data_IF_900401498103
#
_entry.id   IF_900401498103
#
_cell.length_a   1.000
_cell.length_b   1.000
_cell.length_c   1.000
_cell.angle_alpha   90.00
_cell.angle_beta   90.00
_cell.angle_gamma   90.00
#
_symmetry.space_group_name_H-M   'P 1'
#
loop_
_entity.id
_entity.type
_entity.pdbx_description
1 polymer ?
#
# COMPACT_ATOMS: atom_id res chain seq x y z
N UNK A 1 33.11 -36.17 4.78
CA UNK A 1 33.77 -35.29 4.28
C UNK A 1 32.38 -34.70 3.08
N UNK A 2 31.87 -33.09 3.34
CA UNK A 2 31.55 -32.79 2.11
C UNK A 2 32.45 -32.57 0.86
N UNK A 3 32.24 -33.11 -0.31
CA UNK A 3 32.69 -32.99 -1.52
C UNK A 3 32.36 -31.76 -2.14
N UNK A 4 34.06 -31.01 -2.28
CA UNK A 4 33.62 -29.36 -3.41
C UNK A 4 34.93 -29.84 -4.59
N UNK A 5 33.90 -29.21 -5.38
CA UNK A 5 34.84 -29.40 -6.67
C UNK A 5 34.08 -28.73 -7.73
N UNK A 6 35.10 -28.41 -8.69
CA UNK A 6 35.20 -27.64 -9.82
C UNK A 6 34.92 -26.43 -9.47
N UNK A 7 33.73 -25.29 -9.35
CA UNK A 7 34.01 -24.00 -8.65
C UNK A 7 34.93 -23.71 -8.00
N UNK A 8 34.88 -24.22 -6.95
CA UNK A 8 35.83 -24.32 -5.69
C UNK A 8 36.76 -24.74 -5.34
N UNK A 9 37.80 -25.36 -6.62
CA UNK A 9 39.28 -25.32 -6.89
C UNK A 9 39.88 -24.24 -7.54
N UNK A 10 39.02 -23.96 -8.05
CA UNK A 10 39.00 -22.55 -9.23
C UNK A 10 39.35 -21.26 -8.27
N UNK A 11 38.82 -21.51 -7.02
CA UNK A 11 39.43 -20.40 -6.15
C UNK A 11 40.79 -20.18 -5.55
N UNK A 12 41.24 -19.11 -5.11
CA UNK A 12 42.53 -18.92 -4.45
C UNK A 12 42.07 -19.54 -2.75
N UNK A 13 42.75 -19.86 -2.68
CA UNK A 13 42.96 -19.75 -0.89
C UNK A 13 42.17 -19.13 -0.10
N UNK A 14 42.32 -17.56 -0.09
CA UNK A 14 41.28 -17.06 0.70
C UNK A 14 39.55 -17.13 0.37
N UNK A 15 39.65 -16.76 -1.12
CA UNK A 15 38.09 -17.00 -1.65
C UNK A 15 37.83 -18.31 -1.40
N UNK A 16 38.01 -19.51 -0.84
CA UNK A 16 38.16 -20.78 -0.21
C UNK A 16 37.19 -20.86 0.88
N UNK A 17 38.10 -19.87 1.82
CA UNK A 17 37.55 -20.12 3.07
C UNK A 17 36.26 -19.41 2.89
N UNK A 18 35.75 -18.12 2.36
CA UNK A 18 34.53 -17.51 2.21
C UNK A 18 33.71 -18.50 1.34
N UNK A 19 33.76 -18.95 0.24
CA UNK A 19 32.78 -19.82 -0.19
C UNK A 19 32.39 -20.99 0.50
N UNK A 20 33.15 -21.63 1.80
CA UNK A 20 32.91 -22.81 2.48
C UNK A 20 31.93 -22.23 3.74
N UNK A 21 32.49 -20.68 4.07
CA UNK A 21 31.70 -20.56 5.24
C UNK A 21 29.85 -20.11 4.50
N UNK A 22 29.92 -19.59 3.01
CA UNK A 22 28.73 -19.42 2.46
C UNK A 22 27.76 -21.07 2.68
N UNK A 23 28.52 -22.02 2.21
CA UNK A 23 27.51 -23.38 2.11
C UNK A 23 27.98 -24.12 3.59
N UNK A 24 28.11 -23.47 4.68
CA UNK A 24 27.83 -23.95 6.11
C UNK A 24 26.95 -23.68 6.16
N UNK A 25 25.52 -22.88 6.02
CA UNK A 25 24.08 -23.28 6.14
C UNK A 25 23.75 -23.96 5.82
N UNK A 26 24.16 -24.56 5.08
CA UNK A 26 23.51 -26.16 4.21
C UNK A 26 24.23 -27.41 4.47
N UNK A 27 24.72 -27.27 5.68
CA UNK A 27 26.07 -28.97 5.96
C UNK A 27 27.20 -29.08 5.21
N UNK A 28 27.70 -27.72 4.62
CA UNK A 28 29.07 -27.57 3.84
C UNK A 28 28.43 -28.55 2.32
N UNK A 29 27.55 -28.52 2.00
CA UNK A 29 27.17 -29.51 0.43
C UNK A 29 27.29 -28.07 0.22
N UNK A 30 28.25 -28.32 -1.71
CA UNK A 30 27.96 -27.48 -2.56
C UNK A 30 27.16 -27.22 -3.59
N UNK A 31 26.28 -25.93 -4.05
CA UNK A 31 25.08 -25.72 -4.62
C UNK A 31 25.24 -26.02 -5.72
N UNK A 32 26.33 -26.50 -6.05
CA UNK A 32 26.58 -26.68 -7.55
C UNK A 32 27.03 -28.64 -7.65
N UNK A 33 26.97 -29.20 -6.79
CA UNK A 33 27.22 -30.50 -7.50
C UNK A 33 26.08 -31.31 -6.19
N UNK A 34 24.74 -30.45 -6.07
CA UNK A 34 23.72 -31.20 -5.66
C UNK A 34 23.06 -32.03 -7.42
N UNK A 35 22.39 -33.14 -7.17
CA UNK A 35 22.02 -33.35 -8.29
C UNK A 35 20.83 -32.67 -8.82
N UNK A 36 20.72 -32.68 -10.57
CA UNK A 36 19.05 -32.03 -10.91
C UNK A 36 18.50 -32.73 -10.15
N UNK A 37 17.92 -34.28 -10.08
CA UNK A 37 16.93 -34.84 -9.64
C UNK A 37 16.23 -34.41 -8.56
N UNK A 38 17.17 -33.86 -7.76
CA UNK A 38 16.88 -33.18 -6.17
C UNK A 38 16.38 -31.88 -6.10
N UNK A 39 16.15 -30.78 -7.99
CA UNK A 39 15.84 -29.68 -8.00
C UNK A 39 14.39 -29.64 -8.85
N UNK A 40 13.53 -28.94 -8.19
CA UNK A 40 12.11 -28.80 -8.64
C UNK A 40 12.24 -27.29 -9.55
N UNK A 41 11.14 -27.66 -10.31
CA UNK A 41 11.14 -26.16 -11.10
C UNK A 41 9.51 -25.67 -10.87
N UNK A 42 8.59 -26.08 -10.06
CA UNK A 42 7.42 -26.20 -9.26
C UNK A 42 7.74 -24.73 -8.35
N UNK A 43 7.04 -23.87 -8.92
CA UNK A 43 7.12 -22.10 -8.27
C UNK A 43 6.12 -22.46 -7.05
N UNK A 44 5.66 -23.15 -6.46
CA UNK A 44 4.53 -23.64 -5.69
C UNK A 44 5.89 -24.12 -4.42
N UNK A 45 6.69 -24.45 -4.78
CA UNK A 45 7.74 -25.56 -3.35
C UNK A 45 8.41 -24.46 -3.35
N UNK A 46 8.58 -23.09 -4.00
CA UNK A 46 9.54 -21.25 -3.66
C UNK A 46 9.24 -20.76 -2.37
N UNK A 47 10.04 -20.79 -1.55
CA UNK A 47 10.09 -19.82 -0.24
C UNK A 47 9.34 -18.37 -1.02
N UNK A 48 8.79 -18.15 0.50
CA UNK A 48 8.00 -16.38 0.72
C UNK A 48 9.28 -15.83 -0.63
N UNK A 49 8.97 -14.68 -0.79
CA UNK A 49 10.04 -13.27 -0.44
C UNK A 49 9.51 -11.83 -0.70
N UNK A 50 9.85 -11.00 -0.42
CA UNK A 50 9.30 -9.57 -0.61
C UNK A 50 10.33 -8.77 -1.56
N UNK A 51 10.27 -8.00 -1.88
CA UNK A 51 10.51 -6.85 -2.28
C UNK A 51 11.82 -6.07 -0.71
N UNK A 52 10.97 -5.89 0.01
CA UNK A 52 11.86 -5.36 1.37
C UNK A 52 13.07 -6.83 1.62
N UNK A 53 12.53 -7.73 1.46
CA UNK A 53 13.37 -8.56 1.84
C UNK A 53 15.26 -8.57 0.67
N UNK A 54 14.44 -8.83 -0.59
CA UNK A 54 15.90 -8.39 -1.34
C UNK A 54 17.00 -7.34 -1.23
N UNK A 55 15.84 -5.84 -0.62
CA UNK A 55 16.80 -4.69 -0.39
C UNK A 55 17.74 -5.27 0.91
N UNK A 56 17.00 -5.45 1.52
CA UNK A 56 17.63 -5.87 3.33
C UNK A 56 18.98 -6.42 3.29
N UNK A 57 18.84 -7.58 1.92
CA UNK A 57 19.80 -8.29 1.55
C UNK A 57 20.91 -7.69 0.84
N UNK A 58 20.60 -6.88 -0.30
CA UNK A 58 21.70 -6.13 -1.13
C UNK A 58 21.89 -5.11 -0.66
N UNK A 59 21.24 -4.42 0.15
CA UNK A 59 21.65 -2.70 0.99
C UNK A 59 22.40 -3.23 2.11
N UNK A 60 21.74 -4.25 3.12
CA UNK A 60 21.75 -4.05 4.35
C UNK A 60 22.52 -5.64 4.97
N UNK A 61 22.84 -6.03 4.01
CA UNK A 61 23.63 -7.05 4.41
C UNK A 61 24.52 -7.43 4.77
N UNK A 62 25.38 -7.40 5.97
CA UNK A 62 27.07 -7.44 6.00
C UNK A 62 27.64 -8.83 5.21
N UNK A 63 28.14 -8.40 3.95
CA UNK A 63 29.14 -8.94 2.97
C UNK A 63 30.58 -9.63 3.88
N UNK A 64 31.01 -11.18 4.02
CA UNK A 64 32.25 -11.14 4.46
C UNK A 64 33.31 -10.51 4.22
N UNK A 65 33.51 -10.03 3.08
CA UNK A 65 34.39 -9.99 2.19
C UNK A 65 34.61 -8.44 2.05
N UNK A 66 33.93 -7.29 2.45
CA UNK A 66 33.92 -5.98 2.78
C UNK A 66 32.87 -5.62 3.50
N UNK A 67 33.29 -4.53 4.71
CA UNK A 67 32.70 -3.56 5.41
C UNK A 67 31.76 -3.22 5.04
N UNK A 68 30.74 -2.47 6.01
CA UNK A 68 28.67 -2.36 5.39
C UNK A 68 29.04 -0.54 5.42
N UNK A 69 30.26 0.20 5.08
CA UNK A 69 30.28 1.16 4.49
C UNK A 69 30.43 1.64 3.04
N UNK A 70 30.99 0.31 2.76
CA UNK A 70 31.77 0.31 1.61
C UNK A 70 30.57 -0.26 0.43
N UNK A 71 29.87 -1.29 0.81
CA UNK A 71 28.84 -2.39 -0.25
C UNK A 71 27.11 -2.22 -0.06
N UNK A 72 26.83 -0.92 0.09
CA UNK A 72 25.64 -1.07 -0.05
C UNK A 72 25.43 -1.04 -1.73
N UNK A 73 24.93 -2.19 -2.38
CA UNK A 73 24.52 -2.55 -3.52
C UNK A 73 23.34 -2.31 -4.41
N UNK A 74 23.35 -1.00 -4.11
CA UNK A 74 22.35 0.21 -4.73
C UNK A 74 22.16 0.03 -6.27
N UNK A 75 23.38 -0.49 -6.83
CA UNK A 75 23.56 -1.01 -8.31
C UNK A 75 22.17 -2.20 -8.26
N UNK A 76 22.15 -2.75 -7.92
CA UNK A 76 21.73 -4.22 -7.70
C UNK A 76 19.98 -3.91 -7.63
N UNK A 77 19.81 -2.87 -7.36
CA UNK A 77 18.37 -2.57 -7.13
C UNK A 77 17.72 -2.12 -9.07
N UNK A 78 18.70 -1.86 -9.91
CA UNK A 78 18.55 -1.65 -10.95
C UNK A 78 17.97 -2.81 -12.26
N UNK A 79 18.83 -3.87 -11.09
CA UNK A 79 19.04 -5.48 -11.80
C UNK A 79 17.51 -6.04 -12.91
N UNK A 80 16.38 -5.59 -12.05
CA UNK A 80 14.90 -6.03 -12.67
C UNK A 80 14.88 -5.91 -13.67
N UNK A 81 15.52 -4.66 -14.61
CA UNK A 81 15.92 -4.39 -16.01
C UNK A 81 16.20 -6.02 -17.01
N UNK A 82 16.99 -6.23 -15.91
CA UNK A 82 17.61 -7.74 -16.72
C UNK A 82 16.75 -8.74 -16.84
N UNK A 83 15.91 -9.16 -15.63
CA UNK A 83 14.55 -9.49 -15.82
C UNK A 83 13.37 -9.05 -16.76
N UNK A 84 13.42 -8.44 -16.59
CA UNK A 84 12.35 -7.89 -17.97
C UNK A 84 12.91 -8.21 -19.06
N UNK A 85 13.94 -7.92 -19.35
CA UNK A 85 14.55 -8.68 -20.53
C UNK A 85 14.86 -9.94 -21.11
N UNK A 86 14.62 -10.98 -20.28
CA UNK A 86 14.32 -12.25 -20.40
C UNK A 86 15.82 -13.21 -20.26
N UNK A 87 16.14 -12.40 -19.23
CA UNK A 87 18.06 -12.75 -19.08
C UNK A 87 17.89 -14.11 -18.59
N UNK A 88 16.97 -14.48 -17.41
CA UNK A 88 17.03 -15.29 -16.72
C UNK A 88 15.96 -16.92 -17.42
N UNK A 89 16.78 -17.93 -16.71
CA UNK A 89 16.02 -19.22 -17.51
C UNK A 89 16.73 -20.35 -16.37
N UNK A 90 16.26 -21.63 -16.76
CA UNK A 90 16.03 -23.02 -16.06
C UNK A 90 16.23 -22.52 -14.42
N UNK A 91 15.61 -21.53 -13.23
CA UNK A 91 15.10 -21.52 -12.62
C UNK A 91 14.53 -22.75 -11.72
N UNK A 92 15.48 -22.98 -10.91
CA UNK A 92 15.34 -24.28 -9.53
C UNK A 92 15.06 -24.20 -8.45
N UNK A 93 14.49 -25.08 -7.77
CA UNK A 93 14.49 -24.90 -6.15
C UNK A 93 14.89 -26.04 -5.97
N UNK A 94 16.19 -26.90 -5.00
CA UNK A 94 16.35 -27.21 -3.88
C UNK A 94 16.20 -27.70 -2.48
N UNK A 95 16.01 -28.49 -1.63
CA UNK A 95 15.94 -27.91 -0.35
C UNK A 95 17.09 -28.81 0.21
N UNK A 96 17.90 -27.97 1.23
CA UNK A 96 18.63 -29.33 2.57
C UNK A 96 18.48 -28.63 3.66
N UNK A 97 17.38 -29.92 4.12
CA UNK A 97 17.02 -29.70 5.35
C UNK A 97 15.84 -28.40 5.56
N UNK A 98 15.84 -27.63 6.56
CA UNK A 98 14.67 -26.09 6.32
C UNK A 98 15.29 -24.56 5.14
N UNK A 99 16.83 -24.89 4.69
CA UNK A 99 17.31 -24.02 3.76
C UNK A 99 16.90 -24.69 2.29
N UNK A 100 15.94 -23.40 1.70
CA UNK A 100 16.06 -23.51 -0.05
C UNK A 100 17.19 -23.05 -0.48
N UNK A 101 17.66 -23.87 -1.49
CA UNK A 101 18.74 -23.86 -2.62
C UNK A 101 18.35 -23.19 -3.42
N UNK A 102 18.04 -22.02 -4.41
CA UNK A 102 17.77 -21.72 -5.66
C UNK A 102 18.25 -21.39 -6.82
N UNK A 103 18.79 -22.09 -7.51
CA UNK A 103 19.20 -22.00 -8.70
C UNK A 103 19.18 -21.22 -9.73
N UNK A 104 19.82 -20.99 -10.69
CA UNK A 104 18.95 -20.35 -12.47
C UNK A 104 19.93 -20.65 -13.15
N UNK A 105 19.89 -19.87 -14.81
CA UNK A 105 20.71 -19.16 -15.80
C UNK A 105 20.80 -18.21 -15.95
N UNK A 106 21.80 -17.04 -15.91
CA UNK A 106 21.93 -15.94 -15.81
C UNK A 106 22.78 -15.29 -17.18
N UNK A 107 22.07 -15.04 -18.34
CA UNK A 107 23.09 -13.69 -19.27
C UNK A 107 23.71 -13.13 -18.77
N UNK A 108 25.15 -12.67 -19.14
CA UNK A 108 25.79 -11.81 -19.28
C UNK A 108 25.41 -10.33 -19.85
N UNK A 109 25.32 -9.85 -19.42
CA UNK A 109 24.59 -7.75 -20.04
C UNK A 109 25.55 -7.34 -20.83
N UNK A 110 26.61 -7.52 -21.16
CA UNK A 110 27.90 -6.92 -21.98
C UNK A 110 28.63 -8.03 -22.77
N UNK A 111 28.36 -9.35 -22.61
CA UNK A 111 28.81 -10.57 -23.39
C UNK A 111 28.00 -11.46 -23.93
N UNK A 112 27.14 -10.99 -24.22
CA UNK A 112 25.64 -12.27 -24.66
C UNK A 112 26.11 -13.02 -25.27
N UNK A 113 27.23 -13.34 -26.39
CA UNK A 113 28.07 -14.73 -26.40
C UNK A 113 28.58 -15.68 -25.82
N UNK A 114 28.77 -15.31 -24.44
CA UNK A 114 29.12 -16.23 -23.37
C UNK A 114 28.50 -17.12 -22.81
N UNK A 115 28.87 -18.27 -21.87
CA UNK A 115 27.81 -19.47 -21.49
C UNK A 115 26.88 -18.21 -20.28
N UNK A 116 25.93 -18.37 -19.95
CA UNK A 116 25.31 -18.11 -18.88
C UNK A 116 25.58 -18.37 -17.35
N UNK A 117 25.54 -17.59 -17.13
CA UNK A 117 26.28 -17.26 -15.05
C UNK A 117 25.41 -18.70 -14.59
N UNK A 118 25.96 -19.50 -13.87
CA UNK A 118 25.05 -19.82 -12.96
C UNK A 118 24.67 -19.47 -11.43
N UNK A 119 23.88 -18.60 -11.15
CA UNK A 119 23.85 -17.72 -9.80
C UNK A 119 23.03 -18.77 -9.11
N UNK A 120 23.41 -18.75 -7.64
CA UNK A 120 22.46 -19.87 -6.77
C UNK A 120 22.35 -19.06 -5.36
N UNK A 121 21.39 -19.07 -4.63
CA UNK A 121 20.81 -18.05 -3.78
C UNK A 121 19.95 -19.28 -2.38
N UNK A 122 20.71 -18.83 -0.90
CA UNK A 122 19.97 -19.69 0.08
C UNK A 122 19.03 -18.95 0.67
N UNK A 123 18.04 -19.64 0.71
CA UNK A 123 16.76 -18.76 1.67
C UNK A 123 16.11 -19.80 2.60
N UNK A 124 15.80 -19.06 3.72
CA UNK A 124 14.87 -19.44 4.44
C UNK A 124 13.07 -19.50 4.03
N UNK A 125 12.76 -20.24 4.37
CA UNK A 125 11.42 -20.80 3.71
C UNK A 125 10.60 -19.05 4.13
N UNK A 126 10.21 -18.40 5.21
CA UNK A 126 10.17 -17.13 5.58
C UNK A 126 10.52 -15.98 4.66
N UNK A 127 11.35 -16.47 3.97
CA UNK A 127 12.00 -15.17 3.12
C UNK A 127 13.34 -14.23 3.06
N UNK A 128 13.74 -14.54 4.38
CA UNK A 128 14.93 -14.00 4.46
C UNK A 128 16.03 -15.22 3.91
N UNK A 129 16.91 -14.29 2.89
CA UNK A 129 18.19 -14.49 2.04
C UNK A 129 19.38 -14.41 3.39
N UNK A 130 19.94 -16.12 2.99
CA UNK A 130 21.14 -16.32 4.35
C UNK A 130 22.41 -15.68 3.51
N UNK A 131 22.44 -16.21 1.68
CA UNK A 131 23.33 -15.84 1.74
C UNK A 131 23.50 -16.29 0.05
N UNK A 132 24.10 -15.52 -1.17
CA UNK A 132 24.30 -16.21 -2.87
C UNK A 132 25.63 -16.28 -3.13
N UNK A 133 25.75 -17.13 -4.03
CA UNK A 133 27.36 -16.74 -5.24
C UNK A 133 26.80 -16.88 -6.43
N UNK A 134 27.30 -16.32 -7.23
CA UNK A 134 27.45 -16.39 -8.33
C UNK A 134 28.94 -16.98 -9.08
N UNK A 135 28.92 -17.80 -10.21
CA UNK A 135 30.10 -17.75 -10.70
C UNK A 135 31.00 -17.03 -11.91
N UNK A 136 30.26 -15.60 -11.94
CA UNK A 136 31.17 -14.91 -12.68
C UNK A 136 32.14 -14.10 -11.55
N UNK A 137 32.48 -12.84 -12.26
CA UNK A 137 33.79 -12.51 -11.38
C UNK A 137 33.76 -11.53 -10.45
N UNK A 138 32.53 -11.20 -10.47
CA UNK A 138 32.38 -10.53 -8.89
C UNK A 138 31.38 -11.23 -7.91
N UNK A 139 30.88 -12.56 -8.48
CA UNK A 139 30.36 -13.06 -7.51
C UNK A 139 30.36 -13.73 -6.59
N UNK A 140 31.23 -14.00 -5.73
CA UNK A 140 31.90 -13.63 -4.33
C UNK A 140 31.72 -12.74 -3.59
N UNK A 141 31.67 -12.10 -4.05
CA UNK A 141 30.76 -10.70 -3.27
C UNK A 141 29.30 -11.00 -3.24
N UNK A 142 28.64 -12.11 -3.50
CA UNK A 142 27.28 -12.44 -3.09
C UNK A 142 26.23 -11.49 -3.89
N UNK A 143 26.30 -10.22 -4.10
CA UNK A 143 25.78 -8.97 -4.35
C UNK A 143 25.81 -8.65 -5.75
N UNK A 144 26.13 -9.49 -6.86
CA UNK A 144 26.60 -9.17 -8.17
C UNK A 144 25.16 -8.55 -9.04
N UNK A 145 25.11 -8.34 -10.52
CA UNK A 145 24.03 -7.77 -10.90
C UNK A 145 23.23 -9.53 -11.24
N UNK A 146 23.96 -10.79 -11.64
CA UNK A 146 23.13 -11.47 -11.47
C UNK A 146 22.68 -12.17 -10.16
N UNK A 147 23.01 -12.30 -9.36
CA UNK A 147 22.45 -12.62 -8.21
C UNK A 147 21.14 -11.80 -8.17
N UNK A 148 21.19 -10.51 -8.16
CA UNK A 148 19.90 -9.67 -7.66
C UNK A 148 18.72 -9.80 -8.88
N UNK A 149 19.24 -10.11 -9.92
CA UNK A 149 18.43 -10.40 -11.10
C UNK A 149 17.79 -11.54 -10.91
N UNK A 150 18.29 -12.99 -10.51
CA UNK A 150 17.87 -14.05 -10.22
C UNK A 150 16.43 -13.71 -8.81
N UNK A 151 17.39 -13.15 -7.97
CA UNK A 151 16.15 -12.37 -6.86
C UNK A 151 15.22 -12.20 -6.77
N UNK A 152 15.06 -10.70 -8.10
CA UNK A 152 13.78 -9.99 -8.49
C UNK A 152 12.65 -11.57 -9.27
N UNK A 153 13.25 -11.93 -10.19
CA UNK A 153 12.96 -13.18 -10.74
C UNK A 153 12.25 -14.04 -9.95
N UNK A 154 12.70 -14.81 -8.87
CA UNK A 154 12.48 -15.52 -7.70
C UNK A 154 10.75 -14.63 -7.61
N UNK A 155 10.84 -12.55 -6.76
CA UNK A 155 9.73 -12.55 -5.88
C UNK A 155 8.91 -12.59 -6.70
N UNK A 156 8.79 -12.01 -8.63
CA UNK A 156 8.10 -11.81 -9.16
C UNK A 156 7.65 -12.88 -9.73
N UNK A 157 7.81 -13.90 -9.56
CA UNK A 157 7.24 -15.60 -9.61
C UNK A 157 6.95 -15.62 -8.40
N UNK A 158 6.90 -15.51 -7.52
CA UNK A 158 5.61 -15.38 -5.65
C UNK A 158 4.74 -14.76 -6.02
N UNK A 159 4.93 -13.35 -6.34
CA UNK A 159 3.86 -12.24 -7.08
C UNK A 159 2.66 -13.13 -7.40
N UNK A 160 3.53 -13.74 -8.83
CA UNK A 160 2.30 -13.92 -10.04
C UNK A 160 1.85 -14.98 -9.52
N UNK A 161 2.62 -16.00 -8.67
CA UNK A 161 2.14 -17.27 -8.22
C UNK A 161 0.65 -16.90 -6.93
N UNK A 162 0.85 -16.06 -6.11
CA UNK A 162 0.60 -15.47 -5.14
C UNK A 162 -0.63 -14.35 -5.66
N UNK A 163 -0.54 -13.66 -6.64
CA UNK A 163 -1.91 -13.28 -7.22
C UNK A 163 -2.65 -14.31 -7.90
N UNK A 164 -2.26 -15.74 -8.64
CA UNK A 164 -3.00 -16.39 -9.64
C UNK A 164 -3.89 -17.08 -8.20
N UNK A 165 -3.96 -17.43 -6.77
CA UNK A 165 -5.01 -17.45 -6.17
C UNK A 165 -6.08 -16.31 -5.88
N UNK A 166 -5.60 -15.33 -6.16
CA UNK A 166 -6.78 -14.34 -6.42
C UNK A 166 -8.09 -14.34 -7.17
N UNK A 167 -7.55 -14.63 -8.60
CA UNK A 167 -8.44 -14.98 -9.99
C UNK A 167 -9.42 -16.42 -9.75
N UNK A 168 -8.72 -17.29 -8.58
CA UNK A 168 -9.57 -18.64 -8.85
C UNK A 168 -9.84 -18.85 -7.24
N UNK A 169 -10.50 -17.67 -6.45
CA UNK A 169 -11.92 -17.63 -5.91
C UNK A 169 -11.64 -16.63 -4.59
N UNK A 170 -12.81 -15.54 -4.79
CA UNK A 170 -13.54 -14.76 -3.84
C UNK A 170 -12.61 -13.82 -2.59
N UNK A 171 -12.84 -12.86 -3.16
CA UNK A 171 -13.55 -11.86 -2.48
C UNK A 171 -13.33 -10.42 -2.35
N UNK A 172 -13.27 -10.08 -3.89
CA UNK A 172 -13.49 -8.39 -4.24
C UNK A 172 -14.64 -7.88 -3.81
N UNK A 173 -15.15 -8.01 -3.15
CA UNK A 173 -16.17 -7.28 -2.24
C UNK A 173 -16.14 -7.54 -0.68
N UNK A 174 -15.21 -7.62 -0.39
CA UNK A 174 -14.88 -7.85 1.50
C UNK A 174 -13.81 -7.03 1.62
N UNK A 175 -13.09 -6.52 0.25
CA UNK A 175 -12.71 -5.41 -0.03
C UNK A 175 -13.61 -3.83 -0.03
N UNK A 176 -13.13 -2.80 0.86
CA UNK A 176 -13.79 -1.56 0.55
C UNK A 176 -13.64 -1.03 -0.69
N UNK A 177 -14.40 -1.05 -1.52
CA UNK A 177 -14.31 -0.37 -2.95
C UNK A 177 -13.44 1.08 -3.39
N UNK A 178 -12.63 1.30 -3.89
CA UNK A 178 -12.02 2.49 -4.23
C UNK A 178 -12.78 3.88 -4.21
N UNK A 179 -13.22 5.10 -3.29
CA UNK A 179 -13.52 5.96 -3.64
C UNK A 179 -13.46 7.17 -4.19
N UNK A 180 -13.94 6.76 -5.39
CA UNK A 180 -13.58 7.25 -6.68
C UNK A 180 -13.72 9.41 -6.27
N UNK A 181 -14.76 9.76 -5.79
CA UNK A 181 -15.65 10.47 -5.24
C UNK A 181 -15.83 10.60 -3.85
N UNK A 182 -16.33 11.79 -3.05
CA UNK A 182 -16.99 11.47 -1.97
C UNK A 182 -17.80 12.80 -1.72
N UNK A 183 -18.88 12.27 -2.20
CA UNK A 183 -20.34 13.29 -1.59
C UNK A 183 -20.78 13.37 0.07
N UNK A 184 -20.99 14.26 -0.21
CA UNK A 184 -21.04 15.28 1.11
C UNK A 184 -22.42 14.37 1.93
N UNK A 185 -22.83 14.21 2.89
CA UNK A 185 -23.59 13.42 3.79
C UNK A 185 -24.28 14.19 5.26
N UNK A 186 -24.99 13.95 5.65
CA UNK A 186 -25.36 14.23 6.58
C UNK A 186 -25.08 13.69 7.75
N UNK A 187 -24.50 14.72 8.92
CA UNK A 187 -23.23 13.84 9.91
C UNK A 187 -24.62 12.32 10.75
N UNK A 188 -25.74 12.64 10.64
CA UNK A 188 -26.20 11.26 10.89
C UNK A 188 -25.91 10.39 10.13
N UNK A 189 -25.89 10.04 8.85
CA UNK A 189 -25.18 9.45 7.85
C UNK A 189 -23.80 8.88 7.79
N UNK A 190 -23.33 9.28 8.63
CA UNK A 190 -21.85 9.13 8.29
C UNK A 190 -21.25 8.19 9.48
N UNK A 191 -20.47 7.21 8.98
CA UNK A 191 -19.97 6.33 10.05
C UNK A 191 -18.75 6.86 10.24
N UNK A 192 -18.81 6.88 11.72
CA UNK A 192 -17.71 7.44 12.32
C UNK A 192 -16.82 6.67 13.00
N UNK A 193 -17.37 5.28 12.51
CA UNK A 193 -16.41 3.74 13.34
C UNK A 193 -14.59 4.25 12.74
N UNK A 194 -13.63 3.97 13.78
CA UNK A 194 -12.57 4.45 13.91
C UNK A 194 -11.65 2.88 12.95
N UNK A 195 -11.09 3.59 12.03
CA UNK A 195 -10.01 2.64 10.91
C UNK A 195 -10.00 1.54 12.06
N UNK A 196 -9.44 1.86 12.86
CA UNK A 196 -8.95 0.44 13.66
C UNK A 196 -9.91 -0.34 13.65
N UNK A 197 -11.22 -0.41 14.43
CA UNK A 197 -12.38 -0.92 14.48
C UNK A 197 -12.99 -1.50 12.87
N UNK A 198 -12.59 -0.58 11.78
CA UNK A 198 -13.11 -0.65 10.66
C UNK A 198 -12.29 -2.34 10.16
N UNK A 199 -10.97 -2.29 10.84
CA UNK A 199 -10.14 -3.26 10.70
C UNK A 199 -10.19 -4.19 10.83
N UNK A 200 -10.13 -4.33 12.34
CA UNK A 200 -11.12 -5.55 12.87
C UNK A 200 -12.07 -6.51 12.60
N UNK A 201 -12.86 -5.51 12.01
CA UNK A 201 -14.06 -6.16 11.81
C UNK A 201 -13.76 -6.88 10.17
N UNK A 202 -13.32 -6.34 9.27
CA UNK A 202 -13.23 -7.22 8.14
C UNK A 202 -11.78 -8.30 8.67
N UNK A 203 -11.20 -8.11 9.30
CA UNK A 203 -9.98 -9.20 9.60
C UNK A 203 -11.31 -10.56 10.53
N UNK A 204 -11.90 -10.44 11.33
CA UNK A 204 -12.77 -10.73 11.80
C UNK A 204 -13.59 -12.02 10.89
N UNK A 205 -14.03 -10.84 9.85
CA UNK A 205 -15.06 -11.67 8.35
C UNK A 205 -14.45 -12.36 7.70
N UNK A 206 -13.27 -12.07 7.64
CA UNK A 206 -11.78 -13.27 6.82
C UNK A 206 -12.14 -14.42 7.49
N UNK A 207 -11.48 -14.34 8.97
CA UNK A 207 -11.56 -15.40 9.77
C UNK A 207 -12.60 -16.94 10.04
N UNK A 208 -13.90 -15.77 10.23
CA UNK A 208 -14.95 -16.53 9.99
C UNK A 208 -15.22 -16.74 8.61
N UNK A 209 -14.58 -17.10 7.47
CA UNK A 209 -14.79 -17.69 6.41
C UNK A 209 -13.98 -19.00 6.23
N UNK A 210 -13.02 -19.18 7.16
CA UNK A 210 -12.19 -20.37 7.80
C UNK A 210 -12.70 -21.75 7.74
N UNK A 211 -13.51 -21.29 8.91
CA UNK A 211 -14.57 -22.25 9.79
C UNK A 211 -15.87 -22.83 9.36
N UNK A 212 -16.14 -22.95 8.09
CA UNK A 212 -17.04 -23.19 7.19
C UNK A 212 -17.43 -24.78 6.98
N UNK A 213 -16.66 -25.39 8.19
CA UNK A 213 -17.68 -26.95 8.01
C UNK A 213 -18.28 -26.85 9.18
N UNK A 214 -19.64 -26.93 9.28
CA UNK A 214 -20.63 -26.39 10.69
C UNK A 214 -20.55 -25.66 11.26
N UNK A 215 -21.78 -24.56 10.82
CA UNK A 215 -22.95 -24.14 11.48
C UNK A 215 -24.22 -23.55 10.24
N UNK A 216 -24.72 -24.17 10.67
CA UNK A 216 -26.39 -23.51 9.76
C UNK A 216 -26.64 -22.11 11.29
N UNK A 217 -27.04 -21.10 9.98
CA UNK A 217 -27.54 -19.74 10.55
C UNK A 217 -27.55 -19.26 12.50
N UNK A 218 -26.65 -17.94 12.25
CA UNK A 218 -27.66 -16.88 12.56
C UNK A 218 -26.70 -16.09 12.34
N UNK A 219 -26.51 -15.41 11.22
CA UNK A 219 -26.32 -13.29 11.03
C UNK A 219 -26.82 -13.00 12.06
N UNK A 220 -26.22 -12.63 13.58
CA UNK A 220 -26.46 -11.95 14.31
C UNK A 220 -25.71 -10.25 13.43
N UNK A 221 -26.78 -9.38 13.33
CA UNK A 221 -26.74 -8.08 12.68
C UNK A 221 -25.54 -7.74 13.71
N UNK A 222 -24.45 -6.95 12.94
CA UNK A 222 -23.11 -6.39 13.53
C UNK A 222 -23.79 -5.96 14.75
N UNK A 223 -23.23 -5.79 15.52
CA UNK A 223 -23.59 -5.40 17.23
C UNK A 223 -23.51 -3.58 16.94
N UNK A 224 -24.58 -3.01 16.10
CA UNK A 224 -25.28 -1.90 16.40
C UNK A 224 -24.52 -1.74 17.71
N UNK A 225 -23.53 -0.70 18.32
CA UNK A 225 -23.68 -0.31 19.36
C UNK A 225 -25.63 0.39 19.59
N UNK A 226 -26.06 -0.14 20.34
CA UNK A 226 -26.95 0.55 20.89
C UNK A 226 -27.10 2.01 20.60
N UNK A 227 -27.59 2.18 19.42
CA UNK A 227 -27.51 3.72 19.11
C UNK A 227 -28.03 4.25 20.36
N UNK A 228 -27.31 4.77 21.51
CA UNK A 228 -27.93 5.31 23.00
C UNK A 228 -29.17 5.68 22.12
N UNK A 229 -30.41 5.73 22.21
CA UNK A 229 -31.47 6.59 21.92
C UNK A 229 -31.25 7.53 22.74
N UNK A 230 -31.12 8.30 22.38
CA UNK A 230 -30.68 9.99 23.11
C UNK A 230 -31.92 10.61 22.59
N UNK A 231 -32.53 10.41 23.92
CA UNK A 231 -33.99 11.63 23.94
C UNK A 231 -34.16 12.56 22.51
N UNK A 232 -34.92 12.64 21.94
CA UNK A 232 -34.49 14.40 21.53
C UNK A 232 -34.73 15.35 22.66
N UNK A 233 -33.75 16.25 22.15
CA UNK A 233 -33.95 17.35 23.47
C UNK A 233 -35.30 17.99 23.68
N UNK A 234 -35.05 18.24 24.84
CA UNK A 234 -37.01 18.59 25.19
C UNK A 234 -36.72 19.70 24.89
N UNK A 235 -38.17 20.54 24.28
CA UNK A 235 -37.71 22.60 24.25
C UNK A 235 -37.26 23.17 25.13
N UNK A 236 -37.91 22.50 26.74
CA UNK A 236 -37.57 23.01 27.70
C UNK A 236 -35.60 22.83 28.36
N UNK A 237 -35.10 21.87 27.81
CA UNK A 237 -33.56 21.29 27.70
C UNK A 237 -32.89 22.32 26.55
N UNK A 238 -33.04 23.03 25.62
CA UNK A 238 -33.21 23.59 24.64
C UNK A 238 -33.19 24.66 25.16
N UNK A 239 -33.99 25.26 25.87
CA UNK A 239 -34.52 26.90 26.52
C UNK A 239 -32.95 27.38 27.46
N UNK A 240 -32.70 25.57 28.31
CA UNK A 240 -31.80 26.09 29.38
C UNK A 240 -30.65 25.98 29.29
N UNK A 241 -30.31 25.28 28.04
CA UNK A 241 -28.59 25.81 27.29
C UNK A 241 -28.60 26.89 26.78
N UNK A 242 -29.62 27.25 26.06
CA UNK A 242 -29.97 28.75 25.60
C UNK A 242 -29.31 29.79 26.55
N UNK A 243 -30.13 29.71 27.55
CA UNK A 243 -30.05 30.64 28.85
C UNK A 243 -28.74 30.57 29.38
N UNK A 244 -28.19 29.08 29.51
CA UNK A 244 -26.95 29.22 30.12
C UNK A 244 -25.76 30.03 29.37
N UNK A 245 -25.87 29.67 28.07
CA UNK A 245 -25.04 30.42 26.77
C UNK A 245 -25.02 31.95 27.03
N UNK A 246 -26.57 32.31 27.21
CA UNK A 246 -26.69 34.18 27.53
C UNK A 246 -26.00 34.24 28.78
N UNK A 247 -26.21 33.61 29.46
CA UNK A 247 -25.35 33.75 31.26
C UNK A 247 -23.88 34.40 31.14
N UNK A 248 -23.09 34.04 30.12
CA UNK A 248 -21.84 33.83 29.64
C UNK A 248 -21.97 34.91 29.48
N UNK A 249 -22.38 36.08 28.47
CA UNK A 249 -22.28 37.48 28.61
C UNK A 249 -21.49 37.60 26.75
N UNK A 250 -21.06 36.30 26.60
CA UNK A 250 -20.39 36.39 24.96
C UNK A 250 -21.35 36.71 23.96
N UNK A 251 -21.07 37.14 22.77
CA UNK A 251 -22.00 37.01 21.60
C UNK A 251 -22.21 35.67 21.12
N UNK A 252 -22.43 35.00 21.40
CA UNK A 252 -22.72 33.87 20.27
C UNK A 252 -23.87 34.10 19.40
N UNK A 253 -23.39 33.62 18.20
CA UNK A 253 -23.99 33.72 16.56
C UNK A 253 -25.52 32.39 16.68
N UNK A 254 -25.51 31.60 17.50
CA UNK A 254 -26.70 31.08 17.48
C UNK A 254 -27.80 31.70 18.85
N UNK A 255 -27.36 32.54 19.32
CA UNK A 255 -28.85 33.81 20.25
C UNK A 255 -28.91 34.50 19.01
N UNK A 256 -28.31 35.09 17.80
CA UNK A 256 -28.94 36.19 17.10
C UNK A 256 -29.77 35.50 16.77
N UNK A 257 -30.38 33.97 16.31
CA UNK A 257 -31.50 33.68 15.42
C UNK A 257 -32.26 32.92 16.31
N UNK A 258 -32.06 32.90 17.92
CA UNK A 258 -33.06 31.73 18.67
C UNK A 258 -33.39 32.86 19.55
N UNK A 259 -34.94 33.31 19.39
CA UNK A 259 -35.76 33.63 19.92
C UNK A 259 -36.40 33.33 21.50
N UNK A 260 -36.12 33.56 22.69
CA UNK A 260 -36.61 35.01 22.74
C UNK A 260 -34.84 35.77 23.54
N UNK A 261 -33.46 34.85 22.59
CA UNK A 261 -32.56 35.16 23.33
C UNK A 261 -32.10 36.48 22.28
N UNK A 262 -32.52 36.36 20.72
CA UNK A 262 -32.18 37.21 19.45
C UNK A 262 -32.32 38.81 19.82
N UNK A 263 -33.35 38.96 21.22
CA UNK A 263 -33.24 40.46 21.10
C UNK A 263 -32.25 41.38 21.81
N UNK A 264 -30.95 41.15 21.75
CA UNK A 264 -30.13 41.65 21.96
C UNK A 264 -29.00 42.11 21.05
N UNK A 265 -29.25 41.39 20.04
CA UNK A 265 -28.74 41.37 18.56
C UNK A 265 -28.89 41.79 17.39
N UNK A 266 -30.54 42.48 17.48
CA UNK A 266 -31.35 43.00 16.72
C UNK A 266 -30.55 44.68 16.62
N UNK A 267 -30.42 45.26 15.30
CA UNK A 267 -29.33 46.55 15.47
C UNK A 267 -30.87 47.65 15.11
N UNK A 268 -30.39 48.56 16.39
CA UNK A 268 -30.98 49.42 17.06
C UNK A 268 -31.39 50.86 15.68
N UNK A 269 -31.52 50.55 14.63
CA UNK A 269 -31.61 51.25 13.16
C UNK A 269 -31.71 50.29 12.60
N UNK A 270 -32.84 50.02 12.42
CA UNK A 270 -33.21 49.25 11.33
C UNK A 270 -33.94 50.40 9.73
N UNK A 271 -32.64 51.18 8.91
CA UNK A 271 -32.92 51.60 7.96
C UNK A 271 -33.03 50.93 6.87
N UNK A 272 -34.17 51.27 5.65
CA UNK A 272 -34.40 50.60 4.86
C UNK A 272 -33.20 50.28 3.72
N UNK A 273 -32.22 50.30 3.92
CA UNK A 273 -30.85 50.19 2.92
C UNK A 273 -30.10 49.12 3.28
N UNK A 274 -30.42 48.80 4.72
CA UNK A 274 -29.66 47.50 5.33
C UNK A 274 -30.17 46.07 5.02
N UNK A 275 -29.18 45.11 4.77
CA UNK A 275 -29.57 43.92 4.51
C UNK A 275 -30.75 43.16 5.56
N UNK A 276 -31.56 42.34 5.45
CA UNK A 276 -32.42 41.63 6.96
C UNK A 276 -31.74 41.46 7.91
N UNK A 277 -31.77 41.60 9.50
CA UNK A 277 -31.22 41.19 10.32
C UNK A 277 -31.21 39.69 10.65
N UNK A 278 -29.97 39.03 11.09
CA UNK A 278 -29.47 37.46 11.00
C UNK A 278 -30.82 36.95 11.97
N UNK A 279 -31.87 37.34 12.77
CA UNK A 279 -32.90 37.19 13.73
C UNK A 279 -33.84 36.41 12.34
N UNK A 280 -33.92 37.42 11.41
CA UNK A 280 -35.08 37.03 10.05
C UNK A 280 -34.64 35.88 9.26
N UNK A 281 -33.46 34.92 9.27
CA UNK A 281 -32.95 33.91 8.74
C UNK A 281 -33.59 32.66 9.34
N UNK A 282 -34.08 32.17 10.77
CA UNK A 282 -34.54 31.20 11.12
C UNK A 282 -35.90 31.40 10.56
N UNK A 283 -36.19 29.76 9.21
CA UNK A 283 -37.06 29.33 7.88
C UNK A 283 -37.64 28.48 9.13
N UNK A 284 -38.24 27.96 9.56
CA UNK A 284 -38.97 26.41 9.78
C UNK A 284 -38.56 25.83 8.77
N UNK A 285 -39.00 26.40 7.67
CA UNK A 285 -39.21 24.98 6.24
C UNK A 285 -37.56 24.49 6.26
N UNK A 286 -36.75 25.64 6.94
CA UNK A 286 -35.48 24.47 6.55
C UNK A 286 -34.86 23.59 7.76
N UNK A 287 -35.62 23.60 8.83
CA UNK A 287 -35.46 22.65 9.59
C UNK A 287 -35.88 21.35 8.83
N UNK A 288 -36.98 21.25 8.17
CA UNK A 288 -37.62 20.03 7.87
C UNK A 288 -37.08 19.83 6.27
N UNK A 289 -35.72 20.19 5.72
CA UNK A 289 -35.52 19.93 4.60
C UNK A 289 -34.51 18.92 4.03
N UNK A 290 -35.38 17.55 3.19
CA UNK A 290 -34.40 16.76 2.94
C UNK A 290 -33.54 16.81 1.88
N UNK A 291 -32.63 16.89 1.80
CA UNK A 291 -31.03 17.29 0.78
C UNK A 291 -31.43 16.41 -0.78
N UNK A 292 -32.35 15.78 -1.24
CA UNK A 292 -32.69 15.29 -2.07
C UNK A 292 -33.26 16.20 -3.51
N UNK A 293 -33.90 17.52 -3.02
CA UNK A 293 -34.46 18.67 -3.68
C UNK A 293 -33.43 19.67 -3.59
N UNK A 294 -31.75 18.79 -4.54
CA UNK A 294 -30.87 20.36 -4.68
C UNK A 294 -30.41 20.09 -6.20
N UNK A 295 -31.25 19.12 -6.35
CA UNK A 295 -30.75 18.86 -8.40
C UNK A 295 -31.28 19.61 -8.98
N UNK A 296 -32.75 20.43 -8.62
CA UNK A 296 -33.13 21.24 -9.61
C UNK A 296 -32.41 22.55 -9.51
N UNK A 297 -31.74 23.14 -8.52
CA UNK A 297 -31.44 24.57 -8.63
C UNK A 297 -30.01 24.84 -10.00
N UNK A 298 -29.42 23.88 -9.77
CA UNK A 298 -28.40 24.17 -10.78
C UNK A 298 -28.30 24.42 -12.09
N UNK A 299 -29.41 25.12 -12.66
CA UNK A 299 -29.82 25.29 -14.26
C UNK A 299 -29.42 26.96 -14.48
N UNK A 300 -29.04 27.76 -13.68
CA UNK A 300 -28.65 29.15 -13.86
C UNK A 300 -27.28 29.34 -13.79
N UNK A 301 -26.37 28.88 -14.61
CA UNK A 301 -25.18 29.08 -14.63
C UNK A 301 -24.87 29.13 -16.35
N UNK A 302 -25.38 29.69 -17.16
CA UNK A 302 -25.18 30.21 -18.53
C UNK A 302 -25.90 31.55 -18.69
N UNK A 303 -24.87 32.58 -18.55
CA UNK A 303 -24.68 33.80 -19.22
C UNK A 303 -24.16 34.15 -19.55
N UNK A 304 -23.36 34.53 -21.12
CA UNK A 304 -22.10 34.98 -21.97
C UNK A 304 -21.44 35.98 -21.80
N UNK A 305 -20.37 35.86 -21.42
CA UNK A 305 -19.69 37.19 -21.01
C UNK A 305 -18.88 37.83 -22.18
N UNK A 306 -19.61 38.80 -22.50
CA UNK A 306 -19.42 39.75 -22.94
C UNK A 306 -18.25 40.37 -23.69
N UNK A 307 -16.92 39.89 -24.49
CA UNK A 307 -15.83 40.42 -24.49
C UNK A 307 -15.56 41.96 -24.57
N UNK A 308 -15.05 42.32 -23.75
CA UNK A 308 -14.36 43.91 -23.93
C UNK A 308 -13.39 44.24 -24.27
N UNK A 309 -12.95 45.06 -25.18
CA UNK A 309 -12.23 45.26 -26.08
C UNK A 309 -10.69 45.41 -25.24
N UNK A 310 -9.52 45.65 -25.89
CA UNK A 310 -8.49 46.37 -25.72
C UNK A 310 -8.27 47.76 -27.04
N UNK A 311 -7.76 48.75 -26.10
CA UNK A 311 -7.56 50.35 -26.81
C UNK A 311 -6.59 49.81 -27.83
N UNK A 312 -6.82 50.31 -29.61
CA UNK A 312 -6.28 50.83 -30.04
C UNK A 312 -4.02 51.23 -29.47
N UNK A 313 -3.51 51.08 -30.42
CA UNK A 313 -2.16 51.41 -30.67
C UNK A 313 -2.25 51.31 -32.48
N UNK A 314 -2.22 52.56 -33.08
CA UNK A 314 -2.73 52.49 -34.59
C UNK A 314 -1.17 52.54 -35.12
N UNK A 315 -1.48 52.11 -36.68
CA UNK A 315 -0.64 52.00 -37.76
C UNK A 315 0.91 52.46 -38.25
N UNK A 316 1.26 51.30 -38.77
CA UNK A 316 1.92 51.42 -39.92
C UNK A 316 1.85 50.45 -40.70
N UNK A 317 1.54 51.12 -42.43
CA UNK A 317 1.53 50.08 -43.26
C UNK A 317 3.20 50.28 -44.14
N UNK A 318 2.89 49.15 -45.23
CA UNK A 318 3.21 48.91 -46.47
C UNK A 318 4.47 47.80 -46.38
N UNK A 319 4.85 47.31 -47.36
CA UNK A 319 5.91 45.96 -48.25
C UNK A 319 6.15 45.10 -47.62
#
# INVERSE_FOLDING_TARGET
>A
MAKMKGYYESLNPEDKTVYREKCASIGSVDPYLIPFKDYSTDINAWPSLSYCDIVNYLVFSPIPLYTMEEMKAYKGLEAHKEFTSGWIRDVCVAYQGDVAVIAGKVLHSQSIGLPPTCPWVLMKKDGAVITANCNCKAGLGSTCTHVASLLFYIETSIRIRDAKTVTQEKAYWLLPGSVKDVTPSPVADIDFTSAKTRRNRLSQAIDSLGDAANLTTKTTPPLLRHSREIPKATDAEQQSFLASLKSTGRKCAILTISAPHNADFVPKVTLSTFPKPLSSLKSENCLEMDHKAENSLNHFSNIPLHNQTPNHFSDYQDI
#
